data_IF_695784327130
#
_entry.id   IF_695784327130
#
_cell.length_a   1.000
_cell.length_b   1.000
_cell.length_c   1.000
_cell.angle_alpha   90.00
_cell.angle_beta   90.00
_cell.angle_gamma   90.00
#
_symmetry.space_group_name_H-M   'P 1'
#
loop_
_entity.id
_entity.type
_entity.pdbx_description
1 polymer ?
#
# COMPACT_ATOMS: atom_id res chain seq x y z
N UNK A 1 -5.30 -14.74 10.16
CA UNK A 1 -5.70 -13.06 10.43
C UNK A 1 -7.56 -13.24 10.59
N UNK A 2 -8.72 -13.80 10.23
CA UNK A 2 -9.82 -13.66 9.81
C UNK A 2 -10.26 -13.91 11.59
N UNK A 3 -9.98 -14.50 12.33
CA UNK A 3 -10.81 -14.85 13.67
C UNK A 3 -9.90 -13.39 14.33
N UNK A 4 -9.26 -13.17 14.08
CA UNK A 4 -8.46 -11.57 14.73
C UNK A 4 -9.35 -10.51 14.25
N UNK A 5 -10.62 -10.81 12.57
CA UNK A 5 -10.41 -9.69 12.33
C UNK A 5 -12.26 -9.51 12.41
N UNK A 6 -12.72 -10.79 12.55
CA UNK A 6 -13.51 -11.23 13.38
C UNK A 6 -14.02 -10.54 14.85
N UNK A 7 -13.22 -9.83 15.32
CA UNK A 7 -13.13 -9.28 16.96
C UNK A 7 -12.65 -7.86 16.81
N UNK A 8 -12.97 -7.14 15.84
CA UNK A 8 -12.68 -5.94 15.16
C UNK A 8 -13.52 -5.61 14.16
N UNK A 9 -13.91 -3.95 14.24
CA UNK A 9 -15.18 -3.85 13.50
C UNK A 9 -14.86 -3.33 12.23
N UNK A 10 -13.28 -3.85 11.43
CA UNK A 10 -13.02 -4.19 10.18
C UNK A 10 -13.75 -4.93 9.27
N UNK A 11 -13.92 -4.78 7.71
CA UNK A 11 -14.60 -5.46 6.69
C UNK A 11 -14.09 -6.62 7.10
N UNK A 12 -14.96 -8.09 6.64
CA UNK A 12 -14.07 -9.34 6.83
C UNK A 12 -13.45 -10.13 5.62
N UNK A 13 -13.45 -9.32 4.36
CA UNK A 13 -12.80 -9.11 3.51
C UNK A 13 -11.06 -8.97 3.32
N UNK A 14 -10.55 -8.06 4.67
CA UNK A 14 -9.00 -8.35 5.20
C UNK A 14 -8.83 -9.30 5.71
N UNK A 15 -7.70 -10.25 5.04
CA UNK A 15 -7.01 -11.17 4.86
C UNK A 15 -5.89 -10.93 4.78
N UNK A 16 -4.73 -11.69 4.49
CA UNK A 16 -3.30 -11.69 4.66
C UNK A 16 -2.59 -10.51 3.58
N UNK A 17 -3.36 -11.39 2.31
CA UNK A 17 -2.98 -10.25 0.93
C UNK A 17 -3.55 -9.33 1.32
N UNK A 18 -4.29 -8.88 2.34
CA UNK A 18 -4.49 -6.92 2.69
C UNK A 18 -3.24 -6.81 2.94
N UNK A 19 -3.06 -7.12 4.54
CA UNK A 19 -2.21 -7.15 5.20
C UNK A 19 -0.45 -7.14 4.33
N UNK A 20 -0.49 -7.73 3.23
CA UNK A 20 0.89 -7.72 2.91
C UNK A 20 1.17 -6.17 1.50
N UNK A 21 -0.60 -6.40 0.79
CA UNK A 21 -0.38 -4.66 0.61
C UNK A 21 -0.40 -3.54 1.37
N UNK A 22 -0.94 -3.57 1.96
CA UNK A 22 -1.29 -2.54 2.92
C UNK A 22 1.01 -2.37 3.65
N UNK A 23 1.69 -3.48 3.68
CA UNK A 23 2.79 -3.43 4.15
C UNK A 23 3.96 -3.10 2.93
N UNK A 24 3.66 -3.38 1.68
CA UNK A 24 4.23 -2.73 0.25
C UNK A 24 3.85 -1.36 -0.04
N UNK A 25 2.65 -1.03 0.24
CA UNK A 25 2.13 0.53 0.02
C UNK A 25 2.88 1.24 1.25
N UNK A 26 2.50 0.92 2.08
CA UNK A 26 3.70 1.85 3.56
C UNK A 26 5.04 1.45 3.20
N UNK A 27 5.61 1.14 2.99
CA UNK A 27 7.30 0.86 2.60
C UNK A 27 7.68 2.15 1.35
N UNK A 28 6.92 1.76 0.36
CA UNK A 28 6.98 3.08 -0.56
C UNK A 28 6.84 3.95 -0.05
N UNK A 29 5.46 4.49 0.51
CA UNK A 29 5.19 5.51 0.68
C UNK A 29 6.32 6.43 2.02
N UNK A 30 7.03 5.67 2.48
CA UNK A 30 7.93 5.90 3.49
C UNK A 30 9.59 6.01 3.32
N UNK A 31 9.51 6.61 1.54
CA UNK A 31 10.81 6.43 0.81
C UNK A 31 11.67 5.17 0.52
N UNK A 32 11.09 4.14 1.01
CA UNK A 32 11.34 2.74 0.06
C UNK A 32 11.31 2.50 -1.13
N UNK A 33 12.34 1.79 -1.37
CA UNK A 33 12.99 1.41 -3.06
C UNK A 33 11.65 0.70 -3.57
N UNK A 34 11.16 0.37 -5.06
CA UNK A 34 10.68 -0.46 -5.40
C UNK A 34 11.24 -1.85 -5.73
N UNK A 35 12.61 -1.57 -6.19
CA UNK A 35 12.92 -3.32 -6.43
C UNK A 35 13.19 -4.01 -5.24
N UNK A 36 13.59 -3.11 -3.97
CA UNK A 36 13.27 -3.77 -2.43
C UNK A 36 11.84 -4.13 -1.98
N UNK A 37 10.78 -3.58 -2.34
CA UNK A 37 9.74 -3.72 -1.76
C UNK A 37 9.12 -5.27 -2.92
N UNK A 38 9.61 -5.31 -4.14
CA UNK A 38 9.30 -6.40 -4.86
C UNK A 38 10.50 -7.82 -3.79
N UNK A 39 11.43 -7.16 -4.05
CA UNK A 39 12.05 -8.10 -3.36
C UNK A 39 11.55 -9.03 -1.78
N UNK A 40 11.36 -8.41 -1.20
CA UNK A 40 10.55 -8.38 -0.16
C UNK A 40 9.09 -9.21 0.05
N UNK A 41 8.66 -8.56 -1.04
CA UNK A 41 7.33 -9.44 -1.63
C UNK A 41 7.54 -10.74 -2.39
N UNK A 42 8.33 -10.80 -2.68
CA UNK A 42 9.26 -12.04 -3.75
C UNK A 42 8.26 -11.91 -5.19
N UNK A 43 8.06 -10.89 -5.98
CA UNK A 43 7.60 -10.85 -6.99
C UNK A 43 8.93 -10.95 -8.15
N UNK A 44 8.51 -11.34 -8.96
CA UNK A 44 9.23 -11.75 -9.95
C UNK A 44 9.48 -10.28 -11.31
N UNK A 45 8.69 -9.09 -10.79
CA UNK A 45 9.10 -8.13 -11.43
C UNK A 45 8.35 -7.13 -10.53
N UNK A 46 8.86 -6.21 -10.65
CA UNK A 46 8.60 -4.33 -10.03
C UNK A 46 7.13 -3.97 -10.60
N UNK A 47 7.00 -4.34 -11.42
CA UNK A 47 5.68 -4.24 -12.52
C UNK A 47 4.02 -4.77 -11.56
N UNK A 48 4.46 -5.92 -10.67
CA UNK A 48 3.14 -6.48 -9.34
C UNK A 48 3.73 -5.61 -8.77
N UNK A 49 4.72 -5.22 -8.38
CA UNK A 49 4.07 -4.24 -7.36
C UNK A 49 4.37 -2.74 -7.58
N UNK A 50 4.42 -2.16 -8.91
CA UNK A 50 3.65 -0.91 -9.04
C UNK A 50 2.18 -0.49 -8.61
N UNK A 51 1.54 -1.44 -8.57
CA UNK A 51 0.27 -1.03 -8.17
C UNK A 51 -0.16 -0.67 -6.98
N UNK A 52 1.05 -1.08 -6.09
CA UNK A 52 0.84 -0.68 -4.87
C UNK A 52 1.57 0.67 -4.13
N UNK A 53 2.23 1.11 -5.06
CA UNK A 53 3.01 2.22 -5.03
C UNK A 53 1.78 3.74 -5.29
N UNK A 54 1.42 4.03 -4.05
CA UNK A 54 0.47 5.15 -4.04
C UNK A 54 0.98 6.24 -3.69
N UNK A 55 2.19 7.14 -3.87
CA UNK A 55 2.79 8.36 -3.77
C UNK A 55 2.69 8.85 -4.45
N UNK A 56 2.20 8.66 -6.24
CA UNK A 56 1.37 9.67 -7.25
C UNK A 56 0.32 10.33 -6.38
N UNK A 57 -1.06 9.57 -5.57
CA UNK A 57 -1.67 10.07 -5.40
C UNK A 57 -1.98 10.82 -4.15
N UNK A 58 -1.30 11.34 -3.38
CA UNK A 58 -0.44 12.06 -2.25
C UNK A 58 -0.10 13.61 -3.06
N UNK A 59 0.42 13.40 -4.08
CA UNK A 59 1.16 14.39 -4.78
C UNK A 59 -0.30 15.10 -5.24
N UNK A 60 -1.08 14.45 -6.01
CA UNK A 60 -2.29 15.07 -6.46
C UNK A 60 -2.83 15.31 -5.45
N UNK A 61 -2.90 15.17 -4.05
CA UNK A 61 -3.97 15.79 -3.10
C UNK A 61 -3.36 16.99 -2.90
N UNK A 62 -2.05 16.92 -3.02
CA UNK A 62 -0.95 18.24 -1.97
C UNK A 62 -1.37 19.45 -3.32
N UNK A 63 -1.63 19.44 -4.77
CA UNK A 63 -1.74 19.71 -5.76
C UNK A 63 -3.62 20.61 -5.47
N UNK A 64 -4.35 19.95 -5.92
CA UNK A 64 -5.76 19.91 -5.26
C UNK A 64 -5.62 21.66 -3.91
N UNK A 65 -5.14 20.93 -2.78
CA UNK A 65 -5.30 21.75 -1.20
C UNK A 65 -4.95 22.93 -1.78
N UNK A 66 -4.05 22.91 -2.90
CA UNK A 66 -3.00 24.36 -2.48
C UNK A 66 -3.91 25.33 -4.08
N UNK A 67 -4.80 24.64 -4.55
CA UNK A 67 -5.91 25.47 -5.69
C UNK A 67 -7.06 26.15 -4.92
N UNK A 68 -7.34 25.53 -3.52
CA UNK A 68 -8.56 26.03 -2.61
C UNK A 68 -7.80 27.09 -1.76
N UNK A 69 -7.43 28.33 -2.18
CA UNK A 69 -7.17 29.83 -1.25
C UNK A 69 -7.51 30.45 -2.22
#
# INVERSE_FOLDING_TARGET
IHRKIKKTGLPKEIGCHSFRGTGITNFLQHGGDIETAARIAGHASTRTTQLYDRRHDIVNQGEIERIRF
#
